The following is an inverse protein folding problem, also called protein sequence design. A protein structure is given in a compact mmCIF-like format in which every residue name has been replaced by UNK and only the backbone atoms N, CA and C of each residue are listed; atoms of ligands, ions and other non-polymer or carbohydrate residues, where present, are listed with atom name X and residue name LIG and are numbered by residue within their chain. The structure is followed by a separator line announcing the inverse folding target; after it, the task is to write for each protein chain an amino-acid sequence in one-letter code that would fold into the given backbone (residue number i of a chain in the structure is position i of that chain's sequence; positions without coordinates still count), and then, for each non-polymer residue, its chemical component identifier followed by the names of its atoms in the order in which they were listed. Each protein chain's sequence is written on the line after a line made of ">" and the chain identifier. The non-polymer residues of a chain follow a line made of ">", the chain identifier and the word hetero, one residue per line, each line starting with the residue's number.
data_IF_197750141763
#
_entry.id   IF_197750141763
#
_cell.length_a   1.000
_cell.length_b   1.000
_cell.length_c   1.000
_cell.angle_alpha   90.00
_cell.angle_beta   90.00
_cell.angle_gamma   90.00
#
_symmetry.space_group_name_H-M   'P 1'
#
loop_
_entity.id
_entity.type
_entity.pdbx_description
1 polymer ?
#
# COMPACT_ATOMS: atom_id res chain seq x y z
N UNK A 1 -41.14 0.02 -25.28
CA UNK A 1 -40.96 -1.59 -25.32
C UNK A 1 -39.66 -2.61 -24.78
N UNK A 2 -38.53 -1.67 -24.32
CA UNK A 2 -37.32 -2.20 -23.62
C UNK A 2 -37.53 -2.25 -21.91
N UNK A 3 -38.48 -2.07 -21.57
CA UNK A 3 -38.63 -2.53 -20.08
C UNK A 3 -38.85 -4.00 -19.32
N UNK A 4 -39.19 -4.37 -20.17
CA UNK A 4 -39.41 -5.74 -19.66
C UNK A 4 -37.83 -6.46 -20.04
N UNK A 5 -36.55 -5.54 -20.32
CA UNK A 5 -35.52 -6.23 -20.81
C UNK A 5 -34.59 -5.73 -19.62
N UNK A 6 -34.54 -4.04 -19.68
CA UNK A 6 -34.04 -3.68 -18.65
C UNK A 6 -34.60 -4.39 -17.35
N UNK A 7 -35.14 -4.77 -16.91
CA UNK A 7 -35.86 -5.36 -15.47
C UNK A 7 -35.20 -6.78 -15.32
N UNK A 8 -35.06 -7.53 -16.65
CA UNK A 8 -34.17 -8.93 -16.69
C UNK A 8 -32.48 -8.49 -16.25
N UNK A 9 -32.54 -8.07 -17.10
CA UNK A 9 -30.98 -7.93 -16.60
C UNK A 9 -30.52 -6.74 -15.27
N UNK A 10 -30.95 -5.92 -14.87
CA UNK A 10 -31.22 -5.37 -13.27
C UNK A 10 -31.24 -6.62 -11.97
N UNK A 11 -32.38 -7.38 -12.38
CA UNK A 11 -32.68 -8.83 -11.51
C UNK A 11 -31.51 -9.43 -11.81
N UNK A 12 -31.12 -9.92 -13.14
CA UNK A 12 -29.70 -10.78 -12.88
C UNK A 12 -28.25 -10.11 -12.53
N UNK A 13 -28.16 -8.77 -12.63
CA UNK A 13 -27.00 -8.37 -11.84
C UNK A 13 -26.83 -8.33 -10.33
N UNK A 14 -28.03 -7.88 -9.73
CA UNK A 14 -28.53 -7.87 -8.39
C UNK A 14 -28.06 -9.23 -8.08
N UNK A 15 -29.01 -10.74 -8.69
CA UNK A 15 -28.75 -12.29 -8.14
C UNK A 15 -27.08 -12.31 -8.57
N UNK A 16 -26.69 -12.30 -9.67
CA UNK A 16 -25.19 -12.57 -9.41
C UNK A 16 -24.15 -11.43 -8.43
N UNK A 17 -24.50 -10.47 -8.34
CA UNK A 17 -23.23 -9.41 -8.05
C UNK A 17 -23.86 -8.97 -6.57
N UNK A 18 -25.55 -8.66 -6.36
CA UNK A 18 -25.92 -8.11 -4.77
C UNK A 18 -25.51 -8.71 -3.54
N UNK A 19 -24.72 -9.30 -3.41
CA UNK A 19 -24.25 -10.28 -2.71
C UNK A 19 -22.79 -9.30 -2.15
N UNK A 20 -21.58 -9.74 -3.47
CA UNK A 20 -20.61 -9.01 -3.25
C UNK A 20 -20.73 -7.69 -3.38
N UNK A 21 -21.40 -6.43 -3.81
CA UNK A 21 -21.73 -5.67 -3.82
C UNK A 21 -21.67 -5.06 -2.01
N UNK A 22 -21.55 -6.17 -1.01
CA UNK A 22 -21.46 -5.65 0.18
C UNK A 22 -20.73 -6.33 0.98
N UNK A 23 -19.37 -6.30 -0.33
CA UNK A 23 -18.34 -7.03 0.52
C UNK A 23 -17.31 -5.86 1.07
N UNK A 24 -17.09 -5.80 2.28
CA UNK A 24 -16.38 -4.47 2.81
C UNK A 24 -15.10 -4.25 2.13
N UNK A 25 -14.50 -5.35 1.64
CA UNK A 25 -12.63 -5.36 0.93
C UNK A 25 -13.17 -4.69 -0.45
N UNK A 26 -14.09 -5.50 -1.03
CA UNK A 26 -14.68 -4.66 -2.22
C UNK A 26 -15.19 -3.17 -2.75
N UNK A 27 -15.98 -3.28 -1.32
CA UNK A 27 -16.23 -1.62 -1.06
C UNK A 27 -15.07 -0.69 -1.07
N UNK A 28 -14.35 -1.03 -0.34
CA UNK A 28 -13.08 -0.08 0.08
C UNK A 28 -12.17 0.14 -1.34
N UNK A 29 -12.29 -1.06 -2.19
CA UNK A 29 -11.29 -1.28 -3.32
C UNK A 29 -12.11 -0.24 -4.41
N UNK A 30 -13.55 -0.49 -4.49
CA UNK A 30 -13.94 0.18 -4.95
C UNK A 30 -14.23 1.83 -5.42
N UNK A 31 -14.06 1.82 -3.99
CA UNK A 31 -14.22 3.85 -3.75
C UNK A 31 -12.86 4.11 -3.74
N UNK A 32 -11.73 3.33 -3.41
CA UNK A 32 -10.09 4.22 -3.43
C UNK A 32 -9.92 4.16 -4.95
N UNK A 33 -10.22 3.65 -6.09
CA UNK A 33 -10.32 4.04 -7.70
C UNK A 33 -10.77 4.92 -7.79
N UNK A 34 -10.16 6.19 -8.41
CA UNK A 34 -11.25 7.22 -8.87
C UNK A 34 -11.79 7.22 -9.95
N UNK A 35 -11.23 6.16 -11.60
CA UNK A 35 -11.79 6.02 -12.53
C UNK A 35 -12.74 5.00 -12.54
N UNK A 36 -13.33 4.34 -11.09
CA UNK A 36 -14.21 3.22 -10.37
C UNK A 36 -15.59 4.08 -10.27
N UNK A 37 -16.10 5.00 -10.67
CA UNK A 37 -17.12 6.36 -10.36
C UNK A 37 -18.63 5.29 -11.09
N UNK A 38 -19.03 4.73 -10.19
CA UNK A 38 -20.75 4.46 -10.63
C UNK A 38 -21.68 4.97 -9.33
N UNK A 39 -22.84 5.18 -9.60
CA UNK A 39 -23.82 5.27 -9.26
C UNK A 39 -24.11 4.93 -7.42
N UNK A 40 -23.82 3.67 -7.38
CA UNK A 40 -23.29 2.92 -5.83
C UNK A 40 -22.00 3.17 -5.09
N UNK A 41 -21.20 3.85 -5.96
CA UNK A 41 -20.12 4.09 -4.97
C UNK A 41 -20.02 5.40 -4.58
N UNK A 42 -20.92 6.45 -5.48
CA UNK A 42 -20.78 7.79 -4.89
C UNK A 42 -21.93 7.89 -3.65
N UNK A 43 -22.76 7.20 -2.75
CA UNK A 43 -23.65 7.07 -1.76
C UNK A 43 -22.42 7.09 -0.83
N UNK A 44 -23.63 7.79 0.18
CA UNK A 44 -22.71 7.92 1.16
C UNK A 44 -22.21 6.88 2.63
N UNK A 45 -23.93 6.33 2.18
CA UNK A 45 -23.31 4.92 3.03
C UNK A 45 -22.51 4.09 2.89
N UNK A 46 -22.49 4.11 1.31
CA UNK A 46 -21.32 3.21 0.84
C UNK A 46 -19.81 3.85 1.35
N UNK A 47 -19.52 5.07 1.05
CA UNK A 47 -18.02 5.47 1.58
C UNK A 47 -17.81 5.07 2.68
N UNK A 48 -19.03 5.35 3.84
CA UNK A 48 -18.38 5.41 5.01
C UNK A 48 -18.18 4.15 5.00
N UNK A 49 -18.83 3.17 4.46
CA UNK A 49 -18.59 1.63 5.25
C UNK A 49 -17.17 0.91 4.40
N UNK A 50 -17.09 1.50 3.17
CA UNK A 50 -15.35 1.22 2.92
C UNK A 50 -14.13 2.18 3.44
N UNK A 51 -14.75 3.59 4.37
CA UNK A 51 -13.81 4.03 4.76
C UNK A 51 -13.18 3.44 5.86
N UNK A 52 -14.36 3.08 6.76
CA UNK A 52 -14.39 2.31 7.93
C UNK A 52 -13.53 1.23 8.02
N UNK A 53 -13.75 0.01 6.60
CA UNK A 53 -12.99 -1.17 6.83
C UNK A 53 -11.47 -0.21 6.17
N UNK A 54 -11.12 0.63 5.54
CA UNK A 54 -9.70 0.88 5.66
C UNK A 54 -9.01 1.21 6.59
N UNK A 55 -9.58 2.14 7.39
CA UNK A 55 -9.31 2.16 8.93
C UNK A 55 -9.00 1.56 10.01
N UNK A 56 -9.57 0.05 9.63
CA UNK A 56 -9.86 -0.57 10.69
C UNK A 56 -8.57 -1.91 10.19
N UNK A 57 -8.49 -1.82 8.55
CA UNK A 57 -7.25 -2.28 8.34
C UNK A 57 -5.55 -2.04 8.62
N UNK A 58 -5.76 -0.82 8.68
CA UNK A 58 -4.81 0.07 8.53
C UNK A 58 -4.15 0.21 10.23
N UNK A 59 -5.51 -0.01 10.80
CA UNK A 59 -5.21 -0.31 12.30
C UNK A 59 -4.49 -1.42 12.95
N UNK A 60 -4.75 -2.66 12.65
CA UNK A 60 -4.73 -3.76 12.53
C UNK A 60 -3.31 -3.86 11.43
N UNK A 61 -2.72 -3.32 10.56
CA UNK A 61 -1.50 -3.63 10.45
C UNK A 61 -0.51 -2.78 11.06
N UNK A 62 -0.71 -1.94 11.69
CA UNK A 62 0.16 -0.85 12.45
C UNK A 62 0.29 -1.82 14.10
N UNK A 63 -0.78 -2.48 14.31
CA UNK A 63 -0.20 -3.11 15.71
C UNK A 63 0.40 -4.29 15.32
N UNK A 64 0.53 -5.12 14.10
CA UNK A 64 0.73 -5.99 13.94
C UNK A 64 2.46 -5.77 13.35
N UNK A 65 2.73 -4.48 13.08
CA UNK A 65 4.21 -3.88 13.13
C UNK A 65 5.03 -3.72 14.14
N UNK A 66 4.12 -3.21 15.53
CA UNK A 66 4.81 -3.06 16.44
C UNK A 66 5.37 -4.62 17.50
N UNK A 67 4.23 -5.45 17.06
CA UNK A 67 4.84 -6.92 17.63
C UNK A 67 5.95 -7.67 17.06
N UNK A 68 6.48 -6.97 15.54
CA UNK A 68 7.51 -7.38 15.20
C UNK A 68 8.75 -6.89 15.30
N UNK A 69 8.21 -5.39 15.70
CA UNK A 69 9.73 -4.83 16.08
C UNK A 69 10.00 -5.29 17.87
N UNK A 70 9.07 -5.37 18.49
CA UNK A 70 9.21 -6.21 19.94
C UNK A 70 9.89 -7.56 19.71
N UNK A 71 9.68 -8.13 18.83
CA UNK A 71 10.86 -9.57 19.06
C UNK A 71 11.84 -9.35 18.19
N UNK A 72 12.44 -8.61 17.54
CA UNK A 72 13.72 -8.62 16.68
C UNK A 72 14.66 -7.50 17.21
N UNK A 73 14.09 -7.16 18.83
CA UNK A 73 15.59 -7.05 20.05
C UNK A 73 15.85 -8.20 20.69
N UNK A 74 16.83 -8.95 19.93
CA UNK A 74 17.58 -10.15 20.97
C UNK A 74 19.05 -9.39 20.15
N UNK A 75 19.80 -9.03 21.17
CA UNK A 75 21.20 -8.14 21.51
C UNK A 75 22.40 -8.89 21.20
N UNK A 76 22.49 -10.37 20.99
CA UNK A 76 23.96 -10.69 21.57
C UNK A 76 24.66 -10.60 20.31
N UNK A 77 25.42 -9.58 19.40
CA UNK A 77 26.92 -10.25 18.86
C UNK A 77 27.09 -9.21 17.71
N UNK A 78 27.60 -8.08 17.79
CA UNK A 78 28.09 -7.25 16.79
C UNK A 78 29.31 -8.05 16.05
N UNK A 79 28.42 -8.22 14.38
CA UNK A 79 29.26 -9.23 13.58
C UNK A 79 30.50 -9.06 13.22
N UNK A 80 30.58 -7.90 13.09
CA UNK A 80 32.08 -6.91 12.79
C UNK A 80 33.10 -7.09 14.33
N UNK A 81 32.62 -7.68 14.88
CA UNK A 81 33.46 -7.41 16.40
C UNK A 81 34.97 -8.60 16.35
N UNK A 82 34.17 -9.69 15.10
CA UNK A 82 35.36 -10.31 14.73
C UNK A 82 36.51 -9.97 13.58
N UNK A 83 36.28 -8.97 13.14
CA UNK A 83 37.04 -8.50 12.56
C UNK A 83 38.14 -7.66 12.63
N UNK A 84 37.56 -6.67 13.59
CA UNK A 84 38.23 -5.70 14.21
C UNK A 84 39.66 -6.37 15.15
N UNK A 85 39.78 -7.98 15.78
CA UNK A 85 40.60 -8.49 16.37
C UNK A 85 41.94 -8.54 15.31
N UNK A 86 41.98 -8.25 13.66
CA UNK A 86 43.00 -8.53 12.94
C UNK A 86 43.78 -7.08 12.24
N UNK A 87 43.56 -5.81 13.07
CA UNK A 87 44.07 -4.61 11.99
C UNK A 87 45.31 -4.21 12.75
N UNK A 88 46.31 -5.00 13.61
CA UNK A 88 47.49 -4.68 13.68
C UNK A 88 48.02 -5.61 12.54
N UNK A 89 48.43 -5.15 11.15
CA UNK A 89 49.14 -4.89 10.27
C UNK A 89 48.64 -5.48 9.11
N UNK A 90 48.33 -4.18 8.15
CA UNK A 90 47.92 -3.97 6.43
C UNK A 90 47.72 -2.95 5.96
N UNK A 91 48.56 -1.96 6.05
CA UNK A 91 48.61 -0.58 4.85
C UNK A 91 47.61 -0.79 3.85
N UNK A 92 46.39 -0.17 3.13
CA UNK A 92 46.69 0.74 2.15
C UNK A 92 45.28 0.40 1.49
N UNK A 93 44.65 1.88 0.76
CA UNK A 93 44.10 2.42 -0.03
C UNK A 93 42.46 2.11 -0.04
N UNK A 94 41.71 3.31 0.25
CA UNK A 94 40.49 2.99 0.11
C UNK A 94 40.23 4.62 -0.67
N UNK A 95 40.07 4.61 -1.69
CA UNK A 95 39.73 5.97 -2.38
C UNK A 95 38.69 5.13 -3.81
N UNK A 96 37.46 5.76 -3.76
CA UNK A 96 36.44 6.45 -4.82
C UNK A 96 35.55 5.51 -5.06
N UNK A 97 34.74 5.33 -4.35
CA UNK A 97 33.38 4.60 -4.74
C UNK A 97 32.33 5.77 -3.97
N UNK A 98 32.60 7.50 -3.99
CA UNK A 98 31.22 8.37 -3.74
C UNK A 98 30.77 8.78 -5.16
N UNK A 99 30.91 7.95 -6.07
CA UNK A 99 30.18 8.87 -7.52
C UNK A 99 29.55 8.36 -8.47
N UNK A 100 28.52 6.96 -8.02
CA UNK A 100 27.64 6.65 -8.30
C UNK A 100 26.24 6.81 -7.82
N UNK A 101 25.96 7.23 -6.43
CA UNK A 101 24.52 7.23 -5.78
C UNK A 101 23.77 8.70 -5.85
N UNK A 102 24.50 9.70 -6.58
CA UNK A 102 23.84 11.66 -6.63
C UNK A 102 23.80 11.40 -7.61
N UNK A 103 23.42 10.47 -8.95
CA UNK A 103 23.49 11.25 -10.29
C UNK A 103 21.97 10.71 -10.76
N UNK A 104 21.29 10.32 -10.03
CA UNK A 104 19.80 9.49 -10.79
C UNK A 104 18.43 10.06 -9.36
N UNK A 105 18.57 11.03 -9.06
CA UNK A 105 16.52 11.71 -8.57
C UNK A 105 16.89 13.23 -8.71
N UNK A 106 17.02 13.82 -9.54
CA UNK A 106 16.78 15.09 -9.97
C UNK A 106 16.38 15.65 -11.28
N UNK A 107 15.58 15.41 -12.02
CA UNK A 107 14.64 15.58 -13.08
C UNK A 107 13.62 14.43 -13.13
N UNK A 108 11.99 14.71 -12.95
CA UNK A 108 11.62 16.19 -13.25
C UNK A 108 10.21 16.12 -11.98
N UNK A 109 10.26 17.10 -11.66
CA UNK A 109 8.86 17.87 -11.56
C UNK A 109 9.19 18.84 -11.32
N UNK A 110 9.07 20.38 -11.87
CA UNK A 110 8.79 21.47 -12.90
C UNK A 110 8.53 21.97 -14.03
N UNK A 111 7.75 21.73 -14.44
CA UNK A 111 7.18 22.71 -14.97
C UNK A 111 5.78 22.73 -15.76
N UNK A 112 4.56 23.48 -15.03
CA UNK A 112 3.35 23.27 -15.40
C UNK A 112 2.78 24.16 -14.45
N UNK A 113 2.23 25.05 -14.88
CA UNK A 113 1.62 26.15 -15.45
C UNK A 113 1.50 27.61 -14.60
N UNK A 114 1.06 29.06 -15.28
CA UNK A 114 0.47 28.74 -16.91
C UNK A 114 0.90 29.64 -17.85
#
# INVERSE_FOLDING_TARGET
>A
MCLPLIRAVQDGIEKRFGGMIKDPELIAAAILLPKFKTTWTERADIIEAGLVYVRQHLDQMAEAAVEQVGQHSSDEEDFFSSMKSRSSQGHLHSESIDLLVLGHSTAEVILGCP
#
